data_IF_323101383702
#
_entry.id   IF_323101383702
#
_cell.length_a   1.000
_cell.length_b   1.000
_cell.length_c   1.000
_cell.angle_alpha   90.00
_cell.angle_beta   90.00
_cell.angle_gamma   90.00
#
_symmetry.space_group_name_H-M   'P 1'
#
loop_
_entity.id
_entity.type
_entity.pdbx_description
1 polymer ?
#
# COMPACT_ATOMS: atom_id res chain seq x y z
N UNK A 1 -1.72 -8.00 0.78
CA UNK A 1 -1.15 -8.74 1.55
C UNK A 1 0.20 -7.88 2.02
N UNK A 2 0.55 -7.98 2.98
CA UNK A 2 1.96 -7.73 3.43
C UNK A 2 3.71 -8.46 3.75
N UNK A 3 4.52 -8.13 2.78
CA UNK A 3 5.38 -9.08 2.80
C UNK A 3 7.30 -8.19 3.28
N UNK A 4 7.96 -9.31 3.25
CA UNK A 4 9.32 -8.54 3.45
C UNK A 4 10.01 -7.51 2.70
N UNK A 5 9.48 -7.70 1.27
CA UNK A 5 10.36 -7.00 0.10
C UNK A 5 11.82 -7.41 0.51
N UNK A 6 12.26 -6.06 0.25
CA UNK A 6 13.73 -6.07 0.09
C UNK A 6 14.57 -6.81 1.38
N UNK A 7 14.22 -7.85 2.02
CA UNK A 7 14.64 -8.73 3.48
C UNK A 7 14.39 -7.77 4.42
N UNK A 8 13.30 -7.13 4.36
CA UNK A 8 12.85 -6.25 6.15
C UNK A 8 12.79 -7.47 7.18
N UNK A 9 13.41 -7.72 8.26
CA UNK A 9 13.21 -8.10 9.62
C UNK A 9 12.13 -8.44 9.53
N UNK A 10 11.88 -9.60 10.49
CA UNK A 10 10.79 -9.94 10.62
C UNK A 10 10.07 -9.38 11.56
N UNK A 11 10.73 -9.01 12.55
CA UNK A 11 10.33 -8.25 13.96
C UNK A 11 9.66 -7.45 13.15
N UNK A 12 10.23 -6.52 12.53
CA UNK A 12 9.36 -5.46 12.40
C UNK A 12 8.21 -5.00 11.21
N UNK A 13 8.30 -6.69 11.03
CA UNK A 13 6.43 -7.15 10.03
C UNK A 13 5.80 -6.54 10.24
N UNK A 14 5.23 -6.40 11.44
CA UNK A 14 4.37 -6.22 12.25
C UNK A 14 4.17 -5.04 12.31
N UNK A 15 5.38 -3.57 12.68
CA UNK A 15 5.03 -2.29 12.23
C UNK A 15 4.64 -2.37 10.91
N UNK A 16 5.23 -2.83 9.83
CA UNK A 16 4.64 -2.70 8.19
C UNK A 16 3.12 -2.67 8.32
N UNK A 17 3.01 -4.09 8.81
CA UNK A 17 1.33 -4.54 8.73
C UNK A 17 0.81 -3.45 9.12
N UNK A 18 0.67 -2.21 10.76
CA UNK A 18 0.16 -1.55 11.33
C UNK A 18 0.05 -0.20 10.14
N UNK A 19 1.30 0.10 9.38
CA UNK A 19 0.68 1.30 8.79
C UNK A 19 0.44 1.48 7.27
N UNK A 20 0.29 -0.04 6.86
CA UNK A 20 -0.69 -0.42 5.95
C UNK A 20 -1.88 -0.31 5.63
N UNK A 21 -2.13 -0.63 6.98
CA UNK A 21 -3.88 -0.45 7.62
C UNK A 21 -3.91 0.67 8.09
N UNK A 22 -2.95 1.90 8.58
CA UNK A 22 -3.28 3.31 8.96
C UNK A 22 -3.53 3.56 7.48
N UNK A 23 -2.59 3.51 6.31
CA UNK A 23 -2.98 4.19 5.11
C UNK A 23 -4.15 3.87 4.37
N UNK A 24 -4.84 2.54 4.89
CA UNK A 24 -6.33 2.89 4.21
C UNK A 24 -7.35 2.94 4.86
N UNK A 25 -7.11 2.64 6.19
CA UNK A 25 -7.87 3.58 6.81
C UNK A 25 -8.05 5.33 6.90
N UNK A 26 -7.05 5.64 6.73
CA UNK A 26 -7.05 6.85 6.86
C UNK A 26 -7.53 7.70 5.27
N UNK A 27 -7.09 6.78 4.04
CA UNK A 27 -7.53 7.42 2.76
C UNK A 27 -8.86 6.96 2.26
N UNK A 28 -9.26 6.05 3.01
CA UNK A 28 -10.62 5.39 2.25
C UNK A 28 -10.67 5.45 0.93
N UNK A 29 -9.46 4.10 0.38
CA UNK A 29 -9.99 3.92 -1.03
C UNK A 29 -11.27 3.17 -1.52
N UNK A 30 -11.44 3.60 -2.74
CA UNK A 30 -12.79 2.97 -3.34
C UNK A 30 -12.13 1.70 -4.22
N UNK A 31 -12.39 0.06 -3.84
CA UNK A 31 -11.73 -0.89 -4.46
C UNK A 31 -12.59 -1.05 -5.89
N UNK A 32 -13.74 -0.32 -6.12
CA UNK A 32 -14.02 -0.73 -7.38
C UNK A 32 -13.40 0.85 -8.52
N UNK A 33 -13.06 1.66 -7.86
CA UNK A 33 -12.06 2.58 -9.03
C UNK A 33 -10.80 2.32 -8.58
N UNK A 34 -10.10 1.85 -9.70
CA UNK A 34 -8.59 1.53 -9.53
C UNK A 34 -7.78 2.61 -9.36
N UNK A 35 -8.76 3.50 -10.32
CA UNK A 35 -7.95 4.95 -10.37
C UNK A 35 -7.84 5.90 -9.17
N UNK A 36 -8.58 5.98 -7.90
CA UNK A 36 -9.06 6.17 -6.97
C UNK A 36 -7.67 5.29 -5.76
N UNK A 37 -7.66 3.96 -5.59
CA UNK A 37 -6.57 3.04 -4.90
C UNK A 37 -5.41 3.15 -5.31
N UNK A 38 -5.05 3.87 -6.83
CA UNK A 38 -3.79 4.08 -7.23
C UNK A 38 -3.25 5.90 -6.61
N UNK A 39 -4.25 6.77 -6.56
CA UNK A 39 -3.89 8.05 -5.97
C UNK A 39 -3.61 7.83 -4.53
N UNK A 40 -4.16 6.84 -4.18
CA UNK A 40 -4.69 7.01 -2.21
C UNK A 40 -3.61 6.25 -1.51
N UNK A 41 -3.35 5.23 -1.82
CA UNK A 41 -2.62 4.26 -1.86
C UNK A 41 -1.28 3.43 -2.33
N UNK A 42 -1.37 4.51 -3.57
CA UNK A 42 -0.38 3.73 -4.48
C UNK A 42 0.71 4.42 -4.70
N UNK A 43 1.47 5.05 -5.62
CA UNK A 43 2.68 5.54 -5.60
C UNK A 43 3.17 5.88 -7.34
N UNK A 44 3.91 6.81 -7.66
CA UNK A 44 3.79 7.20 -9.29
C UNK A 44 4.63 6.01 -10.16
N UNK A 45 5.59 5.09 -9.54
CA UNK A 45 5.97 3.90 -10.04
C UNK A 45 5.12 2.70 -10.29
N UNK A 46 3.48 3.22 -9.83
CA UNK A 46 2.63 1.98 -9.81
C UNK A 46 1.77 2.56 -10.81
N UNK A 47 1.55 3.76 -11.27
CA UNK A 47 0.86 4.59 -11.89
C UNK A 47 1.48 4.28 -13.12
N UNK A 48 2.88 4.69 -12.81
CA UNK A 48 3.52 4.48 -14.47
C UNK A 48 3.77 3.19 -15.21
N UNK A 49 3.43 1.84 -14.57
CA UNK A 49 3.35 0.71 -14.94
C UNK A 49 1.79 0.79 -15.68
N UNK A 50 0.56 1.30 -15.16
CA UNK A 50 -0.62 0.84 -15.06
C UNK A 50 -0.97 1.27 -16.27
N UNK A 51 -0.61 2.96 -16.74
CA UNK A 51 -0.30 2.88 -18.20
C UNK A 51 0.05 2.65 -19.55
#
# INVERSE_FOLDING_TARGET
>A
MVGCGANLPLAQRGHKVAVVRQAIAHNQPNPADGLDVLAKVGGYDLVGMTG
#
